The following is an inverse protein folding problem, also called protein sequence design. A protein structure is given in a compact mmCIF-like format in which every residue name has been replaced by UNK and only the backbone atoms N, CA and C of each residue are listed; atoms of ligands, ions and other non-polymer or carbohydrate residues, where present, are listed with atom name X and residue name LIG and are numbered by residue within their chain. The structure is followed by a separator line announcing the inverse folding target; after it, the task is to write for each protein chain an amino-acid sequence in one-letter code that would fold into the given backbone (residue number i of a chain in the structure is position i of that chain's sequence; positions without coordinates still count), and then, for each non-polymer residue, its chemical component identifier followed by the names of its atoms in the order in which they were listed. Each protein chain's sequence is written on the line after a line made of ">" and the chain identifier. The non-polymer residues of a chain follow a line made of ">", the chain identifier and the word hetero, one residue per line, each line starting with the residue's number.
data_IF_475567157265
#
_entry.id   IF_475567157265
#
_cell.length_a   1.000
_cell.length_b   1.000
_cell.length_c   1.000
_cell.angle_alpha   90.00
_cell.angle_beta   90.00
_cell.angle_gamma   90.00
#
_symmetry.space_group_name_H-M   'P 1'
#
loop_
_entity.id
_entity.type
_entity.pdbx_description
1 polymer ?
#
# COMPACT_ATOMS: atom_id res chain seq x y z
N UNK A 1 14.63 38.91 0.69
CA UNK A 1 14.70 37.21 -0.17
C UNK A 1 13.30 36.78 0.76
N UNK A 2 12.50 36.68 -0.21
CA UNK A 2 11.46 35.95 0.37
C UNK A 2 11.89 34.60 1.03
N UNK A 3 11.93 33.94 1.83
CA UNK A 3 12.11 32.24 2.46
C UNK A 3 10.95 31.69 1.35
N UNK A 4 10.71 31.03 0.51
CA UNK A 4 9.65 30.25 0.28
C UNK A 4 9.54 29.16 1.54
N UNK A 5 8.13 29.26 2.25
CA UNK A 5 7.80 27.88 3.25
C UNK A 5 7.18 27.07 2.51
N UNK A 6 7.46 25.61 1.97
CA UNK A 6 6.90 24.69 2.01
C UNK A 6 5.86 23.95 2.92
N UNK A 7 5.22 23.41 3.09
CA UNK A 7 3.87 23.02 3.91
C UNK A 7 3.38 21.38 3.03
N UNK A 8 4.27 20.57 3.68
CA UNK A 8 3.88 18.75 3.61
C UNK A 8 3.18 18.51 4.40
N UNK A 9 2.59 19.03 5.39
CA UNK A 9 1.35 18.53 5.93
C UNK A 9 0.13 18.26 5.32
N UNK A 10 -0.47 17.43 5.23
CA UNK A 10 -1.58 16.82 5.03
C UNK A 10 -2.68 16.62 6.21
N UNK A 11 -3.76 17.30 6.11
CA UNK A 11 -4.78 17.12 7.50
C UNK A 11 -5.32 16.22 7.41
N UNK A 12 -5.37 15.39 6.00
CA UNK A 12 -6.39 13.96 5.70
C UNK A 12 -5.91 12.73 6.13
N UNK A 13 -4.48 13.16 6.80
CA UNK A 13 -3.45 12.14 6.77
C UNK A 13 -3.69 11.40 8.15
N UNK A 14 -3.77 10.47 8.55
CA UNK A 14 -4.48 9.24 9.88
C UNK A 14 -3.80 7.88 9.75
N UNK A 15 -2.99 7.90 11.16
CA UNK A 15 -2.33 6.81 11.18
C UNK A 15 -3.30 5.61 11.66
N UNK A 16 -3.05 4.30 10.47
CA UNK A 16 -4.09 3.46 10.60
C UNK A 16 -3.95 2.51 12.37
N UNK A 17 -5.19 2.07 12.93
CA UNK A 17 -5.58 1.33 13.93
C UNK A 17 -5.60 0.07 14.26
N UNK A 18 -5.25 -0.75 15.02
CA UNK A 18 -5.37 -2.25 15.33
C UNK A 18 -6.57 -2.63 14.73
N UNK A 19 -8.09 -1.57 15.15
CA UNK A 19 -9.47 -1.30 14.83
C UNK A 19 -9.43 -1.24 12.94
N UNK A 20 -9.03 -0.66 12.52
CA UNK A 20 -8.98 -0.44 11.03
C UNK A 20 -8.66 -2.12 10.33
N UNK A 21 -7.15 -2.03 10.85
CA UNK A 21 -7.18 -3.70 10.29
C UNK A 21 -7.53 -4.50 10.55
N UNK A 22 -8.54 -4.76 11.75
CA UNK A 22 -9.65 -5.98 12.08
C UNK A 22 -10.62 -5.70 11.53
N UNK A 23 -11.26 -4.64 10.88
CA UNK A 23 -12.03 -4.44 9.82
C UNK A 23 -11.42 -4.48 8.35
N UNK A 24 -10.89 -3.96 8.33
CA UNK A 24 -10.37 -4.76 6.65
C UNK A 24 -10.15 -6.24 6.95
N UNK A 25 -9.51 -7.09 7.59
CA UNK A 25 -9.61 -8.46 8.13
C UNK A 25 -11.06 -9.14 7.62
N UNK A 26 -12.09 -8.06 8.85
CA UNK A 26 -13.47 -9.13 8.17
C UNK A 26 -13.70 -8.94 6.99
N UNK A 27 -13.85 -7.91 6.24
CA UNK A 27 -14.13 -8.03 4.83
C UNK A 27 -14.13 -9.09 4.25
N UNK A 28 -12.68 -9.27 4.50
CA UNK A 28 -12.69 -11.17 3.90
C UNK A 28 -12.95 -12.23 4.66
N UNK A 29 -13.73 -11.83 5.33
CA UNK A 29 -14.41 -13.01 6.33
C UNK A 29 -13.12 -13.92 7.32
N UNK A 30 -12.17 -12.64 7.42
CA UNK A 30 -11.14 -13.37 8.51
C UNK A 30 -11.62 -12.86 10.19
N UNK A 31 -12.01 -13.52 10.60
CA UNK A 31 -12.75 -13.10 11.93
C UNK A 31 -12.03 -13.02 13.36
N UNK A 32 -10.73 -14.23 13.27
CA UNK A 32 -10.13 -14.19 14.28
C UNK A 32 -8.71 -13.79 14.25
N UNK A 33 -8.68 -12.75 13.38
CA UNK A 33 -7.21 -12.16 13.23
C UNK A 33 -6.49 -11.69 14.20
N UNK A 34 -5.20 -11.75 14.73
CA UNK A 34 -4.28 -11.00 15.64
C UNK A 34 -3.60 -10.15 15.18
N UNK A 35 -3.29 -8.95 15.53
CA UNK A 35 -2.15 -7.86 15.14
C UNK A 35 -1.01 -8.28 16.10
N UNK A 36 0.30 -8.72 15.90
CA UNK A 36 1.25 -8.85 16.63
C UNK A 36 2.46 -7.42 16.56
N UNK A 37 2.46 -7.24 15.64
CA UNK A 37 2.91 -5.92 15.23
C UNK A 37 2.46 -4.85 14.76
N UNK A 38 1.43 -3.62 15.34
CA UNK A 38 0.79 -2.62 14.32
C UNK A 38 1.89 -2.06 13.55
N UNK A 39 3.25 -1.55 14.09
CA UNK A 39 4.34 -0.93 13.18
C UNK A 39 4.66 -1.59 11.73
N UNK A 40 4.41 -2.63 11.57
CA UNK A 40 4.38 -2.84 10.20
C UNK A 40 3.41 -2.46 9.68
N UNK A 41 2.09 -2.90 9.98
CA UNK A 41 0.63 -1.84 9.14
C UNK A 41 0.66 -0.36 8.72
N UNK A 42 1.60 0.68 10.02
CA UNK A 42 1.38 1.86 9.88
C UNK A 42 2.58 2.13 8.80
N UNK A 43 3.50 1.46 9.01
CA UNK A 43 4.63 1.63 7.70
C UNK A 43 4.15 1.29 6.27
N UNK A 44 3.21 0.57 6.34
CA UNK A 44 2.85 -0.03 4.73
C UNK A 44 1.94 1.11 4.20
N UNK A 45 1.41 2.24 5.13
CA UNK A 45 0.71 3.14 4.82
C UNK A 45 1.63 4.59 4.63
N UNK A 46 2.82 4.33 4.80
CA UNK A 46 3.73 5.76 4.74
C UNK A 46 4.25 6.01 2.92
N UNK A 47 3.73 6.91 2.42
CA UNK A 47 4.87 7.10 1.30
C UNK A 47 5.39 8.09 1.19
N UNK A 48 6.44 7.91 0.06
CA UNK A 48 8.05 8.61 0.14
C UNK A 48 7.86 9.86 0.60
N UNK A 49 6.88 10.29 -0.01
CA UNK A 49 6.69 12.01 -0.04
C UNK A 49 6.28 12.22 1.55
N UNK A 50 6.28 11.92 2.30
CA UNK A 50 6.10 12.05 3.72
C UNK A 50 7.08 12.21 4.68
N UNK A 51 8.52 11.54 4.24
CA UNK A 51 9.60 11.11 4.82
C UNK A 51 10.37 12.41 4.26
N UNK A 52 10.82 12.95 5.74
CA UNK A 52 12.26 14.34 6.04
C UNK A 52 12.95 14.48 4.56
N UNK A 53 13.52 13.31 4.31
CA UNK A 53 14.83 13.03 3.25
C UNK A 53 13.90 13.64 1.65
N UNK A 54 13.12 13.05 1.73
CA UNK A 54 12.44 13.31 0.15
C UNK A 54 11.79 14.45 0.64
N UNK A 55 10.98 15.32 1.11
CA UNK A 55 10.76 16.84 1.20
C UNK A 55 12.29 17.52 0.83
N UNK A 56 13.10 17.29 1.92
CA UNK A 56 14.47 18.24 1.98
C UNK A 56 15.11 18.08 0.08
N UNK A 57 15.35 17.17 -0.29
CA UNK A 57 15.88 16.92 -1.68
C UNK A 57 15.17 17.15 -2.41
N UNK A 58 13.72 17.50 -2.49
CA UNK A 58 12.78 18.13 -3.57
C UNK A 58 13.04 19.55 -3.23
N UNK A 59 13.17 20.18 -2.02
CA UNK A 59 13.36 21.32 -2.41
C UNK A 59 14.90 22.16 -2.28
N UNK A 60 15.68 21.68 -2.34
CA UNK A 60 16.75 21.64 -2.81
C UNK A 60 17.74 21.51 -4.01
N UNK A 61 17.04 20.58 -5.01
CA UNK A 61 17.40 20.38 -5.89
C UNK A 61 18.18 21.43 -7.19
N UNK A 62 17.84 22.71 -7.26
CA UNK A 62 18.93 23.74 -8.22
C UNK A 62 19.32 24.57 -7.24
N UNK A 63 20.15 24.00 -5.52
CA UNK A 63 20.73 24.55 -4.79
C UNK A 63 20.77 26.16 -4.98
N UNK A 64 19.75 27.15 -5.48
CA UNK A 64 19.70 28.52 -5.80
C UNK A 64 18.31 29.03 -4.66
N UNK A 65 17.61 28.17 -3.90
CA UNK A 65 16.65 28.63 -2.85
C UNK A 65 16.61 27.70 -2.09
N UNK A 66 16.84 28.60 -1.06
CA UNK A 66 16.83 27.97 0.84
C UNK A 66 15.09 27.35 1.03
N UNK A 67 14.93 26.89 0.35
CA UNK A 67 12.82 26.52 1.04
C UNK A 67 13.04 25.53 2.10
N UNK A 68 12.59 26.35 2.87
CA UNK A 68 11.96 25.93 4.82
C UNK A 68 10.70 25.17 4.55
N UNK A 69 11.25 24.15 5.32
CA UNK A 69 9.66 23.02 5.84
C UNK A 69 8.50 24.09 6.67
N UNK A 70 7.71 24.13 6.17
CA UNK A 70 6.84 24.70 7.24
C UNK A 70 6.52 24.41 8.81
N UNK A 71 6.08 24.66 9.78
CA UNK A 71 6.04 24.30 11.07
C UNK A 71 5.16 23.11 10.78
N UNK A 72 5.04 22.49 11.95
CA UNK A 72 3.85 21.23 11.68
C UNK A 72 2.96 21.70 12.24
N UNK A 73 1.67 22.08 11.76
CA UNK A 73 0.57 22.34 12.35
C UNK A 73 0.20 21.45 13.38
N UNK A 74 -0.44 21.88 14.56
CA UNK A 74 -1.02 20.93 15.95
C UNK A 74 -2.11 20.43 15.40
N UNK A 75 -2.07 18.72 15.70
CA UNK A 75 -2.84 17.43 15.63
C UNK A 75 -2.24 17.32 13.86
N UNK A 76 -1.34 17.67 13.27
CA UNK A 76 -0.76 17.13 12.48
C UNK A 76 0.58 16.06 12.39
N UNK A 77 0.17 14.58 11.70
CA UNK A 77 1.27 13.67 11.64
C UNK A 77 2.63 14.24 11.80
N UNK A 78 4.02 13.84 12.40
CA UNK A 78 5.33 13.92 12.19
C UNK A 78 5.62 13.64 10.92
N UNK A 79 6.86 14.11 10.20
CA UNK A 79 7.44 13.76 9.20
C UNK A 79 8.09 12.58 9.63
N UNK A 80 8.23 11.23 8.60
CA UNK A 80 9.05 10.51 9.24
C UNK A 80 10.35 10.15 8.42
N UNK A 81 11.32 9.47 9.47
CA UNK A 81 12.64 9.69 9.02
C UNK A 81 13.08 8.74 8.24
N UNK A 82 13.93 9.15 7.56
CA UNK A 82 14.53 7.97 6.31
C UNK A 82 14.28 6.58 6.66
N UNK A 83 13.85 5.84 5.51
CA UNK A 83 13.43 4.35 5.49
C UNK A 83 12.25 3.86 6.40
N UNK A 84 10.99 5.28 6.36
CA UNK A 84 10.17 4.48 7.33
C UNK A 84 8.51 4.95 6.76
N UNK A 85 8.73 4.50 5.11
CA UNK A 85 7.58 4.65 3.98
C UNK A 85 7.49 2.76 3.45
N UNK A 86 6.72 2.71 2.80
CA UNK A 86 6.48 1.14 2.42
C UNK A 86 7.39 0.78 1.21
N UNK A 87 8.41 1.56 0.72
CA UNK A 87 8.73 1.05 -0.57
C UNK A 87 10.11 -0.18 -0.28
N UNK A 88 10.39 -0.53 1.09
CA UNK A 88 10.97 -1.65 1.20
C UNK A 88 10.01 -2.40 1.67
N UNK A 89 9.02 -2.43 2.16
CA UNK A 89 7.69 -3.35 2.24
C UNK A 89 7.00 -3.71 1.16
N UNK A 90 6.58 -2.38 0.05
CA UNK A 90 6.21 -2.75 -1.34
C UNK A 90 7.07 -3.86 -2.20
N UNK A 91 8.56 -3.55 -2.33
CA UNK A 91 9.26 -4.77 -2.43
C UNK A 91 9.60 -6.35 -2.30
N UNK A 92 8.92 -6.53 -0.88
CA UNK A 92 9.07 -7.79 -0.36
C UNK A 92 7.43 -8.43 -0.58
N UNK A 93 6.71 -7.53 -0.24
CA UNK A 93 4.93 -8.00 -0.87
C UNK A 93 4.54 -8.55 -2.57
N UNK A 94 5.14 -7.59 -3.36
CA UNK A 94 5.29 -7.76 -4.20
C UNK A 94 5.47 -9.61 -4.63
N UNK A 95 7.16 -9.73 -4.19
CA UNK A 95 7.43 -11.12 -4.64
C UNK A 95 6.74 -11.86 -3.43
N UNK A 96 5.80 -11.76 -2.25
CA UNK A 96 5.49 -12.79 -1.60
C UNK A 96 3.57 -12.68 -2.24
N UNK A 97 3.09 -11.66 -2.46
CA UNK A 97 2.00 -11.83 -3.33
C UNK A 97 2.11 -12.71 -5.06
N UNK A 98 3.14 -12.31 -5.57
CA UNK A 98 3.37 -12.95 -6.64
C UNK A 98 3.32 -14.48 -6.05
N UNK A 99 4.44 -14.83 -5.52
CA UNK A 99 4.02 -16.09 -4.70
C UNK A 99 2.90 -16.84 -4.28
N UNK A 100 2.30 -16.03 -3.25
CA UNK A 100 0.69 -17.05 -2.99
C UNK A 100 -0.09 -16.46 -4.51
N UNK A 101 -0.66 -16.16 -4.95
CA UNK A 101 -0.95 -16.01 -6.46
C UNK A 101 -0.95 -16.85 -7.54
N UNK A 102 0.43 -17.14 -7.65
CA UNK A 102 0.96 -18.48 -8.15
C UNK A 102 0.72 -20.17 -7.14
N UNK A 103 0.79 -20.26 -5.95
CA UNK A 103 0.28 -20.85 -5.33
C UNK A 103 -1.29 -21.30 -5.51
N UNK A 104 -1.58 -20.36 -5.48
CA UNK A 104 -3.28 -20.36 -5.53
C UNK A 104 -3.96 -21.11 -6.90
N UNK A 105 -3.35 -20.56 -7.82
CA UNK A 105 -3.55 -20.75 -8.94
C UNK A 105 -3.02 -22.23 -9.32
N UNK A 106 -2.04 -22.70 -8.66
CA UNK A 106 -1.38 -23.78 -9.27
C UNK A 106 -2.40 -25.44 -8.54
N UNK A 107 -2.66 -24.84 -7.19
CA UNK A 107 -4.07 -25.15 -6.50
C UNK A 107 -5.22 -25.61 -6.71
N UNK A 108 -5.46 -24.62 -7.56
CA UNK A 108 -6.97 -24.03 -7.99
C UNK A 108 -7.75 -24.98 -9.16
N UNK A 109 -6.24 -24.77 -10.40
CA UNK A 109 -6.26 -25.24 -11.39
C UNK A 109 -5.21 -26.56 -12.11
N UNK A 110 -5.18 -27.40 -11.24
CA UNK A 110 -4.28 -28.51 -10.97
C UNK A 110 -3.87 -29.09 -12.44
N UNK A 111 -4.83 -28.95 -13.84
CA UNK A 111 -5.13 -30.00 -15.11
C UNK A 111 -5.14 -29.16 -16.08
N UNK A 112 -4.52 -27.32 -15.90
CA UNK A 112 -4.86 -26.34 -16.51
C UNK A 112 -2.92 -26.10 -17.49
N UNK A 113 -3.08 -25.87 -18.24
CA UNK A 113 -1.82 -26.00 -19.41
C UNK A 113 -0.86 -24.57 -18.57
N UNK A 114 0.59 -24.31 -18.11
CA UNK A 114 1.44 -23.21 -18.15
C UNK A 114 1.20 -22.21 -18.30
N UNK A 115 0.80 -22.12 -19.55
CA UNK A 115 0.18 -20.95 -20.48
C UNK A 115 -0.74 -20.30 -19.90
N UNK A 116 -1.60 -20.93 -19.52
CA UNK A 116 -2.96 -20.53 -18.84
C UNK A 116 -2.92 -19.99 -17.35
N UNK A 117 -1.95 -20.41 -17.11
CA UNK A 117 -1.87 -20.62 -15.17
C UNK A 117 -1.24 -18.91 -15.48
N UNK A 118 -0.24 -18.60 -16.36
CA UNK A 118 0.73 -17.64 -16.26
C UNK A 118 -0.14 -16.11 -16.72
N UNK A 119 -1.19 -16.27 -18.06
CA UNK A 119 -2.11 -15.78 -18.12
C UNK A 119 -2.69 -14.91 -17.12
N UNK A 120 -3.29 -15.93 -16.61
CA UNK A 120 -4.52 -15.66 -14.93
C UNK A 120 -3.56 -15.02 -14.12
N UNK A 121 -2.59 -15.74 -13.71
CA UNK A 121 -1.63 -14.65 -12.60
C UNK A 121 -0.92 -13.25 -13.24
N UNK A 122 -0.53 -13.14 -15.00
CA UNK A 122 -0.85 -11.23 -14.64
C UNK A 122 -1.66 -10.59 -14.69
N UNK A 123 -3.00 -11.43 -15.01
CA UNK A 123 -4.41 -10.75 -14.83
C UNK A 123 -4.73 -9.86 -13.42
N UNK A 124 -4.81 -11.22 -12.42
CA UNK A 124 -4.60 -10.62 -10.94
C UNK A 124 -3.13 -10.22 -10.72
N UNK A 125 -1.88 -9.82 -11.08
CA UNK A 125 -1.09 -8.70 -10.31
C UNK A 125 -0.89 -7.61 -11.07
N UNK A 126 -1.77 -7.40 -11.74
CA UNK A 126 -1.42 -5.66 -12.80
C UNK A 126 -2.08 -4.73 -11.97
N UNK A 127 -1.56 -3.66 -11.82
CA UNK A 127 -1.70 -2.44 -11.42
C UNK A 127 -3.32 -2.50 -11.23
N UNK A 128 -3.81 -2.39 -12.26
CA UNK A 128 -5.48 -1.89 -12.05
C UNK A 128 -6.18 -2.78 -11.40
N UNK A 129 -5.49 -4.40 -11.05
CA UNK A 129 -6.25 -5.51 -10.35
C UNK A 129 -5.72 -5.07 -8.70
N UNK A 130 -4.91 -5.00 -8.79
CA UNK A 130 -4.02 -4.40 -7.26
C UNK A 130 -4.95 -3.57 -6.99
N UNK A 131 -5.09 -1.89 -7.50
CA UNK A 131 -5.70 -0.98 -7.24
C UNK A 131 -6.83 -0.87 -6.90
N UNK A 132 -7.46 -1.91 -7.65
CA UNK A 132 -9.02 -2.23 -7.30
C UNK A 132 -9.46 -3.40 -6.22
N UNK A 133 -8.80 -3.90 -6.00
CA UNK A 133 -8.36 -4.60 -4.26
C UNK A 133 -8.43 -3.54 -3.30
N UNK A 134 -7.19 -2.29 -3.33
CA UNK A 134 -6.90 -1.37 -2.26
C UNK A 134 -8.34 -0.59 -2.33
N UNK A 135 -8.95 -0.19 -3.34
CA UNK A 135 -9.68 0.57 -3.33
C UNK A 135 -11.22 -0.45 -2.83
N UNK A 136 -11.25 -1.60 -2.74
CA UNK A 136 -12.37 -2.37 -2.40
C UNK A 136 -12.25 -2.44 -0.68
N UNK A 137 -10.52 -2.46 -0.33
CA UNK A 137 -10.38 -2.31 1.30
C UNK A 137 -10.29 -0.86 1.96
N UNK A 138 -10.81 -0.18 0.99
CA UNK A 138 -10.44 1.16 1.29
C UNK A 138 -9.28 1.71 2.10
N UNK A 139 -8.51 1.57 1.70
CA UNK A 139 -6.90 1.27 1.88
C UNK A 139 -6.39 2.72 1.10
N UNK A 140 -6.86 3.26 0.53
CA UNK A 140 -6.33 5.26 0.75
C UNK A 140 -6.67 5.38 1.19
N UNK A 141 -7.81 5.23 2.16
CA UNK A 141 -8.22 6.56 3.37
C UNK A 141 -6.91 6.59 4.76
N UNK A 142 -5.83 5.30 4.27
CA UNK A 142 -5.00 5.40 5.88
C UNK A 142 -3.96 6.04 4.87
N UNK A 143 -3.74 6.17 4.26
CA UNK A 143 -2.66 6.51 3.49
C UNK A 143 -2.24 7.69 3.98
N UNK A 144 -0.25 7.54 4.27
CA UNK A 144 -0.22 9.21 4.85
C UNK A 144 0.79 9.39 3.74
N UNK A 145 0.27 10.72 3.00
CA UNK A 145 0.89 11.51 2.31
C UNK A 145 1.14 12.79 1.74
N UNK A 146 2.14 13.34 0.99
CA UNK A 146 2.16 14.52 1.56
C UNK A 146 0.88 15.60 1.06
N UNK A 147 0.95 16.88 0.96
CA UNK A 147 -0.31 17.93 0.84
C UNK A 147 -0.04 17.93 -0.93
N UNK A 148 0.91 18.17 -1.16
CA UNK A 148 1.64 18.44 -2.52
C UNK A 148 1.41 16.77 -2.86
N UNK A 149 1.43 15.98 -2.97
CA UNK A 149 1.03 14.62 -3.80
C UNK A 149 -0.74 14.65 -3.57
N UNK A 150 -1.08 14.98 -1.96
CA UNK A 150 -2.36 14.73 -2.57
C UNK A 150 -3.04 15.79 -3.51
N UNK A 151 -2.57 17.23 -3.45
CA UNK A 151 -3.43 18.19 -4.38
C UNK A 151 -3.14 18.20 -5.90
N UNK A 152 -1.40 18.09 -6.56
CA UNK A 152 -0.75 17.81 -7.72
C UNK A 152 -1.66 16.27 -8.54
N UNK A 153 -1.50 15.54 -7.95
CA UNK A 153 -1.49 13.82 -9.00
C UNK A 153 -3.12 14.15 -9.23
N UNK A 154 -3.41 13.24 -10.18
CA UNK A 154 -4.82 13.60 -10.58
C UNK A 154 -5.87 12.69 -9.67
N UNK A 155 -5.76 11.80 -8.88
CA UNK A 155 -6.18 10.85 -8.07
C UNK A 155 -5.91 11.39 -6.51
N UNK A 156 -4.98 11.85 -6.28
CA UNK A 156 -4.23 11.83 -4.96
C UNK A 156 -3.78 10.48 -4.39
N UNK A 157 -4.74 10.54 -3.05
CA UNK A 157 -4.67 8.90 -2.59
C UNK A 157 -5.37 7.95 -3.35
N UNK A 158 -6.25 7.90 -4.16
CA UNK A 158 -7.06 7.60 -5.22
C UNK A 158 -6.01 6.73 -6.72
N UNK A 159 -4.88 7.30 -6.64
CA UNK A 159 -4.14 7.22 -7.42
C UNK A 159 -3.72 5.34 -7.52
N UNK A 160 -3.89 5.03 -8.76
CA UNK A 160 -3.99 3.23 -9.03
C UNK A 160 -2.53 2.71 -8.32
N UNK A 161 -1.66 3.86 -9.07
CA UNK A 161 0.00 3.17 -9.11
C UNK A 161 0.28 3.42 -7.19
N UNK A 162 -0.17 4.28 -6.68
CA UNK A 162 0.31 4.48 -4.90
C UNK A 162 -1.01 3.39 -4.41
N UNK A 163 -1.77 2.27 -5.04
CA UNK A 163 -3.08 2.18 -4.15
C UNK A 163 -2.08 0.78 -4.74
N UNK A 164 -1.79 0.25 -5.37
CA UNK A 164 -0.67 -0.81 -6.19
C UNK A 164 0.43 -1.25 -4.62
N UNK A 165 1.00 -0.07 -4.86
CA UNK A 165 2.33 -0.13 -3.98
C UNK A 165 1.61 -0.67 -1.93
N UNK A 166 0.79 0.52 -2.07
CA UNK A 166 0.30 0.14 -0.39
C UNK A 166 -0.36 -1.48 -0.60
N UNK A 167 -1.29 -1.53 -1.45
CA UNK A 167 -1.45 -3.29 -1.49
C UNK A 167 -0.58 -4.23 -1.41
N UNK A 168 0.34 -4.29 -2.16
CA UNK A 168 1.84 -5.12 -1.69
C UNK A 168 2.24 -4.44 -0.91
N UNK A 169 2.66 -3.48 -0.04
CA UNK A 169 3.45 -3.00 0.96
C UNK A 169 2.64 -3.85 2.33
N UNK A 170 0.93 -3.85 2.01
CA UNK A 170 0.18 -4.14 3.02
C UNK A 170 -0.06 -5.76 3.24
N UNK A 171 0.34 -6.64 2.31
CA UNK A 171 0.68 -7.79 1.58
C UNK A 171 2.06 -8.26 2.78
N UNK A 172 2.65 -7.44 2.59
CA UNK A 172 4.22 -7.70 3.20
C UNK A 172 4.15 -7.16 4.62
N UNK A 173 3.01 -6.60 5.25
CA UNK A 173 3.11 -6.04 6.63
C UNK A 173 2.08 -7.51 6.94
N UNK A 174 0.92 -7.91 6.48
CA UNK A 174 0.26 -9.34 6.88
C UNK A 174 1.53 -10.70 6.77
N UNK A 175 2.40 -10.63 6.05
CA UNK A 175 2.95 -11.78 5.96
C UNK A 175 4.20 -11.25 7.27
N UNK A 176 5.32 -10.63 7.38
CA UNK A 176 6.01 -10.30 8.28
C UNK A 176 5.23 -10.57 9.83
N UNK A 177 4.24 -10.05 10.34
CA UNK A 177 3.46 -10.34 11.23
C UNK A 177 3.35 -11.63 11.15
N UNK A 178 1.97 -12.67 10.73
CA UNK A 178 1.98 -13.49 10.51
C UNK A 178 2.71 -14.65 10.59
N UNK A 179 4.59 -14.32 10.09
CA UNK A 179 5.47 -15.51 9.58
C UNK A 179 5.04 -16.53 9.08
N UNK A 180 3.67 -16.79 8.18
CA UNK A 180 3.19 -17.73 7.63
C UNK A 180 2.71 -17.17 6.08
N UNK A 181 3.43 -17.84 5.06
CA UNK A 181 2.85 -17.53 3.70
C UNK A 181 1.26 -18.45 3.25
N UNK A 182 0.82 -18.82 4.56
CA UNK A 182 -0.75 -19.80 4.15
C UNK A 182 -1.66 -18.02 4.02
N UNK A 183 -1.50 -17.11 4.89
CA UNK A 183 -2.51 -15.93 5.36
C UNK A 183 -2.55 -15.05 4.04
N UNK A 184 -1.03 -15.11 3.32
CA UNK A 184 -1.24 -14.42 2.22
C UNK A 184 -2.38 -15.04 1.22
N UNK A 185 -2.08 -16.57 1.04
CA UNK A 185 -2.40 -17.22 0.07
C UNK A 185 -4.37 -17.02 0.37
N UNK A 186 -4.42 -16.98 1.46
CA UNK A 186 -6.31 -17.14 1.95
C UNK A 186 -6.45 -15.78 1.59
N UNK A 187 -5.96 -14.49 1.95
CA UNK A 187 -6.32 -13.40 1.97
C UNK A 187 -7.05 -12.94 0.31
N UNK A 188 -5.79 -13.46 -0.74
CA UNK A 188 -5.67 -13.44 -2.13
C UNK A 188 -6.78 -14.54 -2.35
N UNK A 189 -7.27 -15.41 -1.84
CA UNK A 189 -8.59 -16.04 -2.12
C UNK A 189 -9.63 -15.82 -1.86
N UNK A 190 -9.76 -15.13 -1.21
CA UNK A 190 -10.92 -14.09 -0.67
C UNK A 190 -11.38 -12.78 -1.19
N UNK A 191 -10.09 -12.66 -1.59
CA UNK A 191 -9.84 -11.16 -2.59
C UNK A 191 -10.97 -11.23 -3.76
N UNK A 192 -10.51 -12.40 -5.02
CA UNK A 192 -10.90 -12.60 -6.47
C UNK A 192 -12.37 -13.63 -6.19
N UNK A 193 -13.11 -12.65 -6.02
CA UNK A 193 -14.53 -13.16 -6.41
C UNK A 193 -15.10 -14.18 -7.50
N UNK A 194 -15.11 -15.36 -7.13
CA UNK A 194 -15.30 -16.53 -7.66
C UNK A 194 -16.07 -16.12 -9.24
N UNK A 195 -16.82 -15.81 -9.49
CA UNK A 195 -18.03 -15.32 -10.61
C UNK A 195 -17.12 -14.43 -11.82
N UNK A 196 -16.07 -13.67 -11.35
CA UNK A 196 -15.01 -13.12 -12.22
C UNK A 196 -14.15 -13.58 -13.30
N UNK A 197 -13.51 -15.13 -12.78
CA UNK A 197 -12.62 -15.47 -13.65
C UNK A 197 -13.54 -16.55 -14.52
N UNK A 198 -14.67 -16.81 -14.39
CA UNK A 198 -15.35 -17.20 -15.55
C UNK A 198 -15.62 -16.30 -16.73
N UNK A 199 -16.04 -14.96 -16.70
CA UNK A 199 -16.26 -13.57 -17.87
C UNK A 199 -15.01 -13.47 -18.77
N UNK A 200 -13.79 -14.06 -17.75
CA UNK A 200 -12.33 -13.21 -19.02
C UNK A 200 -11.93 -13.63 -19.23
N UNK A 201 -12.29 -15.36 -19.05
CA UNK A 201 -11.52 -16.33 -19.97
C UNK A 201 -12.68 -16.83 -21.00
#
# INVERSE_FOLDING_TARGET
>A
MDKFKENPYNSKNKLILDTDIINIMKLLNINDFKINNLSLYQTAFVHSSYVKKCIYDSLNKDGTKTIEVSEKPNGAIELFEENQDYENQEFLGDRALDFSIAYYIYRKYPDTSQGFKTVLKTKLVKTSSLAKFAKYLDLGQHLIISKQVEEMTIAGRDNDRILEDVMEAFICALFLDQNETGYVSEIVQKSIPAKKIKRDL
#
